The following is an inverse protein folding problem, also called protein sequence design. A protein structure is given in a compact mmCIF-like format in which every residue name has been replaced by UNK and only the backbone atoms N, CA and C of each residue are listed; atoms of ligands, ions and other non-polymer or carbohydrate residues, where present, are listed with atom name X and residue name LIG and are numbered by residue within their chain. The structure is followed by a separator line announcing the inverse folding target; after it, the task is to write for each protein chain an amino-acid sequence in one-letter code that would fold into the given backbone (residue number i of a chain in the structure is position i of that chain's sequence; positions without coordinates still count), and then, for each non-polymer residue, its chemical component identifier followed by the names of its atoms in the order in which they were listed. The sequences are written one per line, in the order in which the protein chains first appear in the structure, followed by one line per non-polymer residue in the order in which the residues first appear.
data_IF_712621935013
#
_entry.id   IF_712621935013
#
_cell.length_a   1.000
_cell.length_b   1.000
_cell.length_c   1.000
_cell.angle_alpha   90.00
_cell.angle_beta   90.00
_cell.angle_gamma   90.00
#
_symmetry.space_group_name_H-M   'P 1'
#
loop_
_entity.id
_entity.type
_entity.pdbx_description
1 polymer ?
#
# COMPACT_ATOMS: atom_id res chain seq x y z
N UNK A 1 1.55 -4.58 -5.64
CA UNK A 1 -0.03 -3.85 -5.23
C UNK A 1 -0.33 -2.39 -6.33
N UNK A 2 -1.19 -3.14 -6.76
CA UNK A 2 -1.38 -2.06 -7.85
C UNK A 2 -2.90 -2.18 -8.98
N UNK A 3 -3.92 -0.99 -9.14
CA UNK A 3 -5.16 -1.66 -10.05
C UNK A 3 -4.80 -0.96 -11.13
N UNK A 4 -4.67 -1.53 -11.85
CA UNK A 4 -4.05 -1.69 -13.58
C UNK A 4 -5.12 -0.74 -14.02
N UNK A 5 -5.92 0.18 -13.95
CA UNK A 5 -6.78 1.40 -13.97
C UNK A 5 -8.04 0.66 -14.36
N UNK A 6 -8.96 0.89 -15.54
CA UNK A 6 -10.42 0.43 -15.63
C UNK A 6 -10.41 0.04 -17.16
N UNK A 7 -11.61 -1.14 -17.56
CA UNK A 7 -11.55 -1.59 -18.96
C UNK A 7 -13.61 -1.23 -18.80
N UNK A 8 -14.03 -1.27 -19.74
CA UNK A 8 -15.46 -1.76 -19.97
C UNK A 8 -15.90 -3.61 -20.06
N UNK A 9 -16.59 -4.12 -19.46
CA UNK A 9 -17.20 -5.17 -19.35
C UNK A 9 -18.43 -5.38 -20.20
N UNK A 10 -18.59 -6.63 -21.01
CA UNK A 10 -19.37 -7.10 -22.29
C UNK A 10 -20.73 -6.06 -21.76
N UNK A 11 -20.97 -6.00 -21.04
CA UNK A 11 -22.43 -5.44 -20.19
C UNK A 11 -22.26 -4.03 -20.27
N UNK A 12 -21.29 -3.17 -20.67
CA UNK A 12 -21.13 -1.78 -20.32
C UNK A 12 -20.42 -1.12 -18.74
N UNK A 13 -20.39 -2.19 -18.06
CA UNK A 13 -19.66 -1.55 -17.26
C UNK A 13 -18.40 -1.56 -16.81
N UNK A 14 -18.39 -1.06 -15.77
CA UNK A 14 -16.29 -0.96 -15.38
C UNK A 14 -15.86 -1.73 -14.57
N UNK A 15 -14.39 -2.21 -14.92
CA UNK A 15 -13.98 -3.46 -14.33
C UNK A 15 -12.28 -2.63 -13.53
N UNK A 16 -12.62 -2.78 -12.53
CA UNK A 16 -11.18 -2.10 -11.99
C UNK A 16 -10.70 -3.18 -11.42
N UNK A 17 -9.38 -3.67 -11.99
CA UNK A 17 -8.72 -5.13 -11.64
C UNK A 17 -7.88 -4.36 -10.69
N UNK A 18 -7.70 -4.84 -9.33
CA UNK A 18 -6.74 -5.13 -8.47
C UNK A 18 -5.56 -6.16 -8.56
N UNK A 19 -4.14 -6.13 -8.59
CA UNK A 19 -3.38 -7.27 -8.48
C UNK A 19 -2.23 -7.12 -7.28
N UNK A 20 -2.39 -8.10 -6.98
CA UNK A 20 -0.97 -8.28 -5.56
C UNK A 20 0.15 -9.13 -6.31
N UNK A 21 1.20 -9.03 -6.45
CA UNK A 21 2.05 -9.82 -6.78
C UNK A 21 3.34 -9.83 -6.02
N UNK A 22 3.95 -10.75 -5.79
CA UNK A 22 5.10 -10.77 -5.05
C UNK A 22 6.75 -10.42 -6.03
N UNK A 23 7.26 -10.00 -5.50
CA UNK A 23 8.52 -8.71 -5.71
C UNK A 23 9.81 -9.75 -6.43
N UNK A 24 10.10 -10.74 -5.77
CA UNK A 24 10.87 -11.70 -5.92
C UNK A 24 10.56 -12.59 -7.02
N UNK A 25 9.80 -13.54 -7.11
CA UNK A 25 9.50 -14.59 -7.68
C UNK A 25 8.25 -14.26 -8.77
N UNK A 26 7.96 -13.56 -8.70
CA UNK A 26 7.03 -12.68 -9.86
C UNK A 26 5.49 -13.10 -9.41
N UNK A 27 5.05 -14.28 -8.46
CA UNK A 27 3.86 -15.01 -8.56
C UNK A 27 2.84 -14.08 -7.76
N UNK A 28 1.65 -14.23 -8.82
CA UNK A 28 0.46 -12.78 -8.72
C UNK A 28 -0.50 -14.03 -7.81
N UNK A 29 -0.38 -13.11 -6.42
CA UNK A 29 -0.98 -13.92 -5.35
C UNK A 29 -2.69 -13.26 -5.58
N UNK A 30 -2.84 -12.51 -6.36
CA UNK A 30 -4.04 -12.15 -6.14
C UNK A 30 -4.12 -10.79 -7.18
N UNK A 31 -5.68 -11.61 -8.81
CA UNK A 31 -6.07 -10.82 -9.73
C UNK A 31 -7.73 -10.91 -9.46
N UNK A 32 -8.33 -9.54 -8.98
CA UNK A 32 -9.76 -9.47 -8.32
C UNK A 32 -10.30 -8.23 -9.50
N UNK A 33 -11.62 -8.78 -9.51
CA UNK A 33 -12.35 -7.63 -10.76
C UNK A 33 -12.96 -7.29 -9.49
N UNK A 34 -13.25 -5.64 -9.94
CA UNK A 34 -14.09 -4.81 -8.72
C UNK A 34 -14.45 -3.81 -9.61
N UNK A 35 -16.17 -2.93 -9.57
CA UNK A 35 -16.93 -2.30 -9.71
C UNK A 35 -16.37 -0.83 -9.93
N UNK A 36 -15.50 -0.54 -8.39
CA UNK A 36 -14.84 0.63 -8.39
C UNK A 36 -13.64 0.35 -7.38
N UNK A 37 -13.23 1.10 -7.23
CA UNK A 37 -11.57 1.46 -5.99
C UNK A 37 -12.43 2.02 -5.01
N UNK A 38 -12.21 0.73 -4.05
CA UNK A 38 -12.92 1.20 -2.67
C UNK A 38 -11.41 0.53 -1.28
N UNK A 39 -11.56 1.21 -0.06
CA UNK A 39 -10.56 0.78 0.98
C UNK A 39 -11.20 -0.22 1.19
N UNK A 40 -12.47 -0.77 1.88
CA UNK A 40 -12.53 -1.59 2.36
C UNK A 40 -12.89 -3.01 1.50
N UNK A 41 -12.87 -3.04 0.72
CA UNK A 41 -12.89 -4.20 -0.29
C UNK A 41 -11.10 -4.30 -0.77
N UNK A 42 -10.47 -3.37 -0.74
CA UNK A 42 -8.98 -3.37 -0.97
C UNK A 42 -8.70 -4.24 0.14
N UNK A 43 -8.93 -3.21 1.68
CA UNK A 43 -8.52 -4.51 2.66
C UNK A 43 -8.94 -5.56 3.03
N UNK A 44 -9.89 -6.01 2.59
CA UNK A 44 -10.42 -7.61 2.62
C UNK A 44 -9.83 -8.57 1.84
N UNK A 45 -9.46 -8.17 0.34
CA UNK A 45 -8.27 -8.74 -0.74
C UNK A 45 -7.03 -8.90 0.25
N UNK A 46 -6.54 -7.56 0.46
CA UNK A 46 -5.04 -7.72 1.39
C UNK A 46 -5.15 -8.89 2.33
N UNK A 47 -6.25 -9.01 3.14
CA UNK A 47 -6.41 -9.89 4.44
C UNK A 47 -6.39 -11.14 3.90
N UNK A 48 -7.41 -11.50 2.98
CA UNK A 48 -7.24 -12.64 2.27
C UNK A 48 -6.03 -13.42 1.89
N UNK A 49 -5.03 -12.50 1.06
CA UNK A 49 -3.86 -12.44 0.53
C UNK A 49 -2.87 -13.05 1.94
N UNK A 50 -3.11 -11.97 2.94
CA UNK A 50 -2.45 -12.55 4.31
C UNK A 50 -2.73 -13.89 4.93
N UNK A 51 -4.00 -14.19 5.04
CA UNK A 51 -4.18 -15.14 5.39
C UNK A 51 -3.60 -16.36 4.87
N UNK A 52 -3.62 -16.73 3.12
CA UNK A 52 -3.20 -17.59 2.93
C UNK A 52 -1.64 -17.70 2.42
N UNK A 53 -1.49 -16.95 2.07
CA UNK A 53 0.31 -16.70 2.18
C UNK A 53 1.35 -15.55 3.57
N UNK A 54 0.99 -15.08 3.98
CA UNK A 54 1.57 -14.93 5.51
C UNK A 54 1.66 -13.02 5.03
N UNK A 55 2.14 -12.24 6.42
CA UNK A 55 2.41 -11.48 6.10
C UNK A 55 3.94 -10.91 5.36
N UNK A 56 3.70 -10.08 4.31
CA UNK A 56 4.97 -9.54 3.72
C UNK A 56 5.69 -8.65 4.47
N UNK A 57 7.44 -8.33 4.12
CA UNK A 57 7.60 -7.38 5.03
C UNK A 57 7.92 -5.83 4.59
N UNK A 58 7.23 -5.97 3.28
CA UNK A 58 7.04 -4.48 2.72
C UNK A 58 5.92 -4.87 1.55
N UNK A 59 4.89 -3.66 1.73
CA UNK A 59 4.48 -3.85 0.37
C UNK A 59 4.37 -2.38 -0.29
N UNK A 60 4.96 -1.98 -1.57
CA UNK A 60 4.63 -1.53 -2.46
C UNK A 60 3.61 -1.46 -3.59
N UNK A 61 3.29 -0.23 -3.80
CA UNK A 61 2.03 0.27 -4.42
C UNK A 61 2.23 1.68 -4.79
N UNK A 62 1.27 2.68 -5.92
CA UNK A 62 1.18 3.25 -6.29
C UNK A 62 1.09 4.45 -5.20
N UNK A 63 0.81 5.83 -6.20
CA UNK A 63 0.87 7.27 -4.85
C UNK A 63 -0.58 7.21 -4.80
N UNK A 64 -1.52 6.56 -5.68
CA UNK A 64 -2.97 6.79 -5.77
C UNK A 64 -4.10 6.04 -4.43
N UNK A 65 -4.93 7.04 -4.73
CA UNK A 65 -5.81 6.24 -3.75
C UNK A 65 -6.29 4.52 -4.08
N UNK A 66 -6.56 3.92 -2.86
CA UNK A 66 -6.15 3.61 -1.56
C UNK A 66 -5.22 3.70 -1.29
N UNK A 67 -4.07 3.41 -1.70
CA UNK A 67 -2.61 3.67 -1.02
C UNK A 67 -2.15 3.73 -0.48
N UNK A 68 -2.33 5.52 -1.38
CA UNK A 68 -2.00 7.05 -0.98
C UNK A 68 -2.84 7.94 -0.53
N UNK A 69 -2.49 9.19 0.33
CA UNK A 69 -3.36 10.05 0.55
C UNK A 69 -2.51 11.71 -0.13
N UNK A 70 -2.94 12.60 0.47
CA UNK A 70 -2.09 14.06 0.14
C UNK A 70 -1.92 14.14 1.75
N UNK A 71 -2.05 13.89 2.32
CA UNK A 71 -1.67 13.42 3.85
C UNK A 71 -0.11 13.46 4.17
N UNK A 72 -0.48 13.52 5.59
CA UNK A 72 1.25 13.67 5.97
C UNK A 72 2.45 12.42 5.75
N UNK A 73 3.18 12.68 4.80
CA UNK A 73 4.17 11.18 4.73
C UNK A 73 3.13 10.74 3.53
N UNK A 74 2.24 10.94 2.75
CA UNK A 74 1.38 10.65 2.02
C UNK A 74 0.60 9.08 2.55
N UNK A 75 0.27 9.01 4.06
CA UNK A 75 -0.24 7.95 4.73
C UNK A 75 -1.90 8.04 4.36
N UNK A 76 -2.22 6.77 4.20
CA UNK A 76 -3.55 6.54 3.77
C UNK A 76 -3.69 5.70 5.21
N UNK A 77 -5.23 5.58 5.21
CA UNK A 77 -5.84 4.36 6.48
C UNK A 77 -4.90 3.39 6.09
N UNK A 78 -5.35 2.62 4.54
CA UNK A 78 -4.89 1.37 4.08
C UNK A 78 -2.99 1.35 4.74
N UNK A 79 -1.96 2.41 4.70
CA UNK A 79 -0.48 2.30 5.20
C UNK A 79 -0.63 2.23 6.28
N UNK A 80 -1.47 3.17 7.66
CA UNK A 80 -1.57 2.77 8.74
C UNK A 80 -1.86 1.60 9.22
N UNK A 81 -2.88 1.03 8.71
CA UNK A 81 -3.11 -0.89 8.98
C UNK A 81 -2.12 -1.77 8.56
N UNK A 82 -1.13 -1.39 7.99
CA UNK A 82 -0.10 -2.04 7.35
C UNK A 82 0.72 -1.80 8.56
N UNK A 83 1.48 -0.47 8.72
CA UNK A 83 2.07 -0.20 9.71
C UNK A 83 1.92 -0.89 11.10
N UNK A 84 0.55 -0.86 11.49
CA UNK A 84 -0.10 -2.06 12.66
C UNK A 84 0.11 -3.31 12.64
N UNK A 85 0.57 -3.87 11.58
CA UNK A 85 0.82 -5.07 11.15
C UNK A 85 2.20 -5.51 10.99
N UNK A 86 3.00 -4.44 11.20
CA UNK A 86 4.37 -4.49 11.26
C UNK A 86 5.15 -4.35 9.54
N UNK A 87 3.89 -4.53 8.74
CA UNK A 87 4.48 -4.27 7.43
C UNK A 87 4.55 -2.63 6.88
N UNK A 88 6.25 -2.92 6.13
CA UNK A 88 6.39 -1.24 5.40
C UNK A 88 6.09 -0.64 4.55
N UNK A 89 4.84 0.10 4.19
CA UNK A 89 4.73 0.56 3.09
C UNK A 89 5.84 1.33 2.38
N UNK A 90 5.88 1.04 0.82
CA UNK A 90 6.94 1.33 0.21
C UNK A 90 6.44 2.32 -0.97
N UNK A 91 6.30 3.17 -1.31
CA UNK A 91 6.20 3.91 -2.58
C UNK A 91 6.90 4.18 -3.70
N UNK A 92 6.03 4.28 -5.11
CA UNK A 92 6.92 5.11 -6.09
C UNK A 92 7.57 5.86 -5.88
N UNK A 93 8.92 5.97 -6.42
CA UNK A 93 9.14 7.46 -6.09
C UNK A 93 8.62 8.59 -7.53
N UNK A 94 8.21 9.51 -7.01
CA UNK A 94 7.78 10.63 -8.04
C UNK A 94 8.73 10.87 -9.44
N UNK A 95 7.98 10.15 -10.26
CA UNK A 95 8.55 10.57 -11.49
C UNK A 95 9.89 9.45 -12.10
N UNK A 96 9.52 8.13 -10.75
CA UNK A 96 10.55 6.79 -11.60
C UNK A 96 8.91 5.81 -12.18
N UNK A 97 8.64 5.73 -13.34
CA UNK A 97 7.52 4.52 -13.11
C UNK A 97 8.50 3.37 -13.40
N UNK A 98 9.77 3.06 -13.90
CA UNK A 98 10.86 2.39 -13.90
C UNK A 98 10.65 1.33 -12.64
N UNK A 99 10.07 1.80 -11.43
CA UNK A 99 9.63 0.79 -10.18
C UNK A 99 8.49 0.36 -10.16
N UNK A 100 7.61 0.70 -11.49
CA UNK A 100 6.61 -0.28 -11.71
C UNK A 100 6.41 -0.73 -12.78
N UNK A 101 7.55 -1.31 -13.38
CA UNK A 101 7.57 -1.44 -14.80
C UNK A 101 7.45 -3.11 -14.57
N UNK A 102 7.62 -3.67 -13.40
CA UNK A 102 6.98 -5.37 -13.24
C UNK A 102 5.62 -5.59 -13.23
N UNK A 103 4.90 -4.53 -13.07
CA UNK A 103 3.43 -4.51 -12.53
C UNK A 103 2.85 -3.99 -14.49
N UNK A 104 3.46 -3.16 -14.75
CA UNK A 104 3.30 -2.92 -16.03
C UNK A 104 3.13 -3.82 -17.26
N UNK A 105 4.47 -4.84 -17.24
CA UNK A 105 4.59 -5.83 -17.75
C UNK A 105 3.60 -6.98 -17.65
N UNK A 106 3.04 -7.19 -16.68
CA UNK A 106 2.50 -8.25 -15.93
C UNK A 106 0.82 -7.71 -16.77
N UNK A 107 0.43 -6.91 -16.17
CA UNK A 107 -1.06 -5.65 -16.72
C UNK A 107 -0.74 -5.83 -18.23
N UNK A 108 0.39 -5.44 -19.28
CA UNK A 108 0.17 -6.10 -20.42
C UNK A 108 0.13 -7.45 -21.17
N UNK A 109 0.49 -8.46 -20.49
CA UNK A 109 0.31 -9.75 -20.43
C UNK A 109 -1.25 -10.48 -20.17
N UNK A 110 -1.61 -9.70 -19.13
CA UNK A 110 -2.86 -9.75 -18.56
C UNK A 110 -4.12 -9.34 -20.17
N UNK A 111 -3.80 -8.01 -20.90
CA UNK A 111 -4.51 -7.31 -21.53
C UNK A 111 -4.29 -8.28 -22.85
N UNK A 112 -3.60 -9.16 -23.21
CA UNK A 112 -3.17 -9.66 -24.37
C UNK A 112 -4.07 -11.08 -24.08
N UNK A 113 -3.83 -11.97 -23.18
CA UNK A 113 -5.09 -13.11 -22.70
C UNK A 113 -6.48 -13.21 -22.24
N UNK A 114 -6.94 -11.57 -21.49
CA UNK A 114 -7.84 -11.38 -21.01
C UNK A 114 -9.01 -10.51 -22.00
N UNK A 115 -8.44 -10.69 -23.42
CA UNK A 115 -9.31 -10.05 -24.70
C UNK A 115 -10.03 -11.07 -25.50
N UNK A 116 -11.51 -11.04 -25.71
CA UNK A 116 -11.96 -9.97 -25.27
C UNK A 116 -12.28 -9.63 -23.57
N UNK A 117 -12.83 -9.02 -23.03
CA UNK A 117 -13.62 -9.04 -21.83
C UNK A 117 -14.77 -9.84 -21.24
N UNK A 118 -14.43 -10.41 -20.37
CA UNK A 118 -15.72 -11.00 -19.53
C UNK A 118 -17.13 -10.42 -19.89
N UNK A 119 -18.16 -11.02 -20.21
CA UNK A 119 -19.45 -10.36 -19.98
C UNK A 119 -19.95 -9.41 -18.67
N UNK A 120 -20.01 -9.89 -17.49
CA UNK A 120 -20.07 -9.26 -16.61
C UNK A 120 -18.69 -9.51 -15.32
N UNK A 121 -18.84 -9.04 -14.02
CA UNK A 121 -18.01 -9.11 -12.62
C UNK A 121 -17.36 -10.40 -12.69
N UNK A 122 -18.18 -11.24 -12.47
CA UNK A 122 -18.10 -12.85 -12.34
C UNK A 122 -17.57 -13.57 -13.57
N UNK A 123 -17.95 -13.43 -14.27
CA UNK A 123 -17.31 -13.95 -15.83
C UNK A 123 -15.34 -13.20 -15.87
N UNK A 124 -15.57 -11.91 -15.49
CA UNK A 124 -14.20 -11.52 -15.49
C UNK A 124 -13.50 -12.17 -14.25
N UNK A 125 -13.72 -12.16 -13.41
CA UNK A 125 -13.80 -13.05 -12.21
C UNK A 125 -12.64 -14.12 -12.26
N UNK A 126 -13.52 -15.00 -13.10
CA UNK A 126 -13.18 -16.84 -13.43
C UNK A 126 -12.31 -16.63 -14.20
N UNK A 127 -12.38 -15.65 -15.34
CA UNK A 127 -11.05 -15.41 -16.25
C UNK A 127 -9.77 -14.96 -15.68
N UNK A 128 -9.67 -14.44 -14.63
CA UNK A 128 -8.56 -13.79 -14.08
C UNK A 128 -8.23 -14.96 -12.48
N UNK A 129 -8.93 -15.71 -12.05
CA UNK A 129 -8.35 -17.33 -11.93
C UNK A 129 -8.09 -17.84 -12.68
N UNK A 130 -8.28 -18.12 -13.90
CA UNK A 130 -7.48 -19.06 -15.29
C UNK A 130 -6.32 -18.09 -15.20
N UNK A 131 -5.96 -16.75 -15.94
CA UNK A 131 -5.13 -16.30 -15.37
C UNK A 131 -3.46 -16.12 -14.53
N UNK A 132 -4.48 -15.87 -13.43
CA UNK A 132 -3.64 -16.27 -12.55
C UNK A 132 -2.67 -17.80 -12.61
N UNK A 133 -3.54 -18.88 -12.59
CA UNK A 133 -3.47 -19.99 -13.07
C UNK A 133 -2.10 -20.36 -14.19
N UNK A 134 -2.24 -19.57 -14.98
CA UNK A 134 -1.58 -19.88 -16.14
C UNK A 134 -0.05 -19.15 -15.49
N UNK A 135 -0.61 -17.71 -15.36
CA UNK A 135 0.69 -16.69 -15.41
C UNK A 135 2.08 -17.40 -13.95
N UNK A 136 1.29 -17.98 -13.15
CA UNK A 136 2.01 -18.98 -12.24
C UNK A 136 2.52 -20.13 -12.82
N UNK A 137 1.95 -20.96 -13.12
CA UNK A 137 2.20 -22.44 -13.16
C UNK A 137 2.41 -22.84 -14.88
N UNK A 138 2.28 -22.20 -15.77
CA UNK A 138 2.36 -22.49 -16.92
C UNK A 138 3.60 -21.70 -17.56
N UNK A 139 3.32 -20.12 -17.55
CA UNK A 139 4.23 -19.56 -18.31
C UNK A 139 5.34 -19.03 -17.84
N UNK A 140 6.45 -19.53 -18.78
CA UNK A 140 8.06 -18.97 -18.58
C UNK A 140 8.15 -17.74 -18.45
N UNK A 141 9.12 -17.29 -17.29
CA UNK A 141 9.64 -16.13 -17.08
C UNK A 141 10.83 -15.92 -17.91
N UNK A 142 11.53 -14.23 -18.86
CA UNK A 142 12.58 -14.52 -19.13
C UNK A 142 13.90 -14.40 -17.95
N UNK A 143 13.06 -13.20 -17.12
CA UNK A 143 13.55 -12.53 -15.38
C UNK A 143 13.70 -13.64 -14.90
N UNK A 144 13.22 -15.26 -14.82
CA UNK A 144 13.51 -15.88 -13.81
C UNK A 144 14.28 -17.06 -14.48
N UNK A 145 14.88 -16.80 -15.47
CA UNK A 145 15.61 -17.86 -16.23
C UNK A 145 14.40 -18.86 -17.12
N UNK A 146 13.57 -18.04 -17.48
CA UNK A 146 12.79 -19.12 -18.31
C UNK A 146 11.97 -20.00 -17.08
N UNK A 147 11.60 -20.03 -16.08
CA UNK A 147 11.37 -20.77 -14.65
C UNK A 147 9.96 -20.04 -14.64
N UNK A 148 8.82 -20.79 -14.38
CA UNK A 148 7.55 -20.47 -13.61
C UNK A 148 7.56 -19.92 -12.29
N UNK A 149 6.97 -18.44 -12.02
CA UNK A 149 6.93 -17.71 -10.89
C UNK A 149 6.19 -19.21 -9.45
N UNK A 150 5.89 -20.05 -9.68
CA UNK A 150 5.28 -20.98 -8.52
C UNK A 150 6.34 -22.08 -8.11
N UNK A 151 7.27 -22.47 -9.25
CA UNK A 151 9.05 -22.85 -8.70
C UNK A 151 9.45 -21.98 -7.95
N UNK A 152 9.42 -20.63 -8.13
CA UNK A 152 10.16 -19.74 -7.22
C UNK A 152 9.81 -19.48 -5.77
N UNK A 153 8.35 -19.12 -5.96
CA UNK A 153 7.55 -18.70 -4.71
C UNK A 153 7.88 -19.45 -3.70
N UNK A 154 7.77 -18.59 -2.48
CA UNK A 154 7.95 -19.17 -0.93
C UNK A 154 7.11 -18.30 -0.15
N UNK A 155 5.57 -18.84 0.60
CA UNK A 155 5.02 -18.40 1.47
C UNK A 155 5.84 -17.67 2.49
N UNK A 156 5.42 -16.33 3.02
CA UNK A 156 6.11 -15.99 4.08
C UNK A 156 5.77 -16.92 5.25
N UNK A 157 6.67 -16.85 6.43
CA UNK A 157 6.23 -17.39 7.66
C UNK A 157 5.89 -16.35 8.29
N UNK A 158 5.57 -14.93 9.08
CA UNK A 158 5.29 -14.45 9.26
C UNK A 158 3.17 -14.86 9.09
N UNK A 159 2.84 -15.36 10.15
CA UNK A 159 1.25 -15.32 10.46
C UNK A 159 0.47 -14.35 10.61
N UNK A 160 -0.18 -14.04 9.87
CA UNK A 160 -1.36 -13.17 9.74
C UNK A 160 -2.30 -13.57 10.67
N UNK A 161 -2.36 -12.68 12.15
CA UNK A 161 -3.33 -13.24 13.03
C UNK A 161 -4.54 -12.51 12.84
N UNK A 162 -5.15 -11.26 12.56
CA UNK A 162 -5.90 -10.22 12.34
C UNK A 162 -5.71 -9.34 13.57
N UNK A 163 -4.72 -9.55 14.43
CA UNK A 163 -4.47 -8.34 15.36
C UNK A 163 -3.48 -7.31 15.23
N UNK A 164 -3.75 -6.06 15.19
CA UNK A 164 -2.84 -4.57 15.18
C UNK A 164 -2.75 -4.72 16.23
N UNK A 165 -1.31 -4.27 15.81
CA UNK A 165 -0.18 -3.93 16.89
C UNK A 165 -0.23 -2.40 17.09
N UNK A 166 -0.11 -1.72 18.48
CA UNK A 166 0.60 -0.56 18.42
C UNK A 166 2.08 -0.22 18.16
N UNK A 167 2.07 0.50 17.21
CA UNK A 167 3.68 1.14 17.11
C UNK A 167 4.44 1.34 18.71
N UNK A 168 5.49 0.57 18.49
CA UNK A 168 6.59 0.46 20.01
C UNK A 168 7.72 1.54 19.62
N UNK A 169 7.99 2.17 20.43
CA UNK A 169 9.19 3.34 20.62
C UNK A 169 10.00 3.28 21.60
N UNK A 170 11.34 3.67 21.16
CA UNK A 170 12.47 3.51 21.94
C UNK A 170 12.46 4.24 23.25
N UNK A 171 12.74 4.17 24.37
CA UNK A 171 12.69 4.81 25.96
C UNK A 171 13.36 6.38 25.52
N UNK A 172 14.24 6.70 24.39
CA UNK A 172 14.53 7.73 23.62
C UNK A 172 13.73 9.01 23.28
N UNK A 173 12.24 8.50 22.97
CA UNK A 173 11.45 8.85 22.03
C UNK A 173 10.64 9.23 23.12
N UNK A 174 9.44 10.83 22.60
CA UNK A 174 8.42 11.03 23.70
C UNK A 174 7.27 11.08 22.61
N UNK A 175 6.35 9.94 23.43
CA UNK A 175 5.17 9.51 22.42
C UNK A 175 4.04 10.41 22.56
N UNK A 176 3.02 11.15 21.88
CA UNK A 176 1.61 11.64 22.10
C UNK A 176 0.85 11.22 21.08
N UNK A 177 -0.70 11.29 21.60
CA UNK A 177 -1.60 10.51 21.29
C UNK A 177 -2.63 11.50 20.32
N UNK A 178 -2.51 11.44 19.04
CA UNK A 178 -3.16 12.11 17.79
C UNK A 178 -4.64 12.23 18.17
N UNK A 179 -5.12 13.49 18.51
CA UNK A 179 -6.80 13.59 18.84
C UNK A 179 -7.87 13.23 17.72
N UNK A 180 -8.98 13.47 17.65
CA UNK A 180 -9.85 13.48 16.64
C UNK A 180 -9.93 14.68 15.29
N UNK A 181 -9.31 15.33 16.28
CA UNK A 181 -8.75 16.65 15.16
C UNK A 181 -7.73 16.83 14.03
N UNK A 182 -7.14 15.62 14.60
CA UNK A 182 -5.93 15.76 13.87
C UNK A 182 -4.71 16.31 15.09
N UNK A 183 -4.74 16.82 15.60
CA UNK A 183 -3.52 17.75 16.64
C UNK A 183 -2.90 16.39 17.94
N UNK A 184 -1.94 16.85 18.25
CA UNK A 184 -1.18 16.39 19.49
C UNK A 184 -1.17 17.55 20.58
N UNK A 185 -0.91 17.26 21.79
CA UNK A 185 -0.86 18.64 22.56
C UNK A 185 0.60 18.26 23.22
N UNK A 186 1.57 19.73 22.70
CA UNK A 186 2.95 19.79 23.18
C UNK A 186 2.70 20.79 24.26
N UNK A 187 2.95 20.11 25.62
CA UNK A 187 3.06 21.75 26.71
C UNK A 187 1.78 22.21 27.15
N UNK A 188 0.27 21.61 26.44
CA UNK A 188 -1.02 22.01 27.22
C UNK A 188 -1.50 23.02 25.56
N UNK A 189 -0.24 23.05 24.83
CA UNK A 189 -1.05 23.67 23.54
C UNK A 189 -1.17 23.05 22.34
N UNK A 190 -2.13 23.02 21.33
CA UNK A 190 -2.47 21.66 20.86
C UNK A 190 -1.77 22.01 19.07
N UNK A 191 -1.36 21.11 18.80
CA UNK A 191 -0.06 20.83 17.54
C UNK A 191 -0.89 20.08 16.42
N UNK A 192 -1.35 20.98 15.28
CA UNK A 192 -2.07 20.01 14.22
C UNK A 192 -1.06 19.13 13.52
N UNK A 193 -1.13 17.88 13.44
CA UNK A 193 -0.48 16.94 12.22
C UNK A 193 -1.07 16.46 11.24
N UNK A 194 -2.07 15.55 11.35
CA UNK A 194 -2.96 14.46 10.51
C UNK A 194 -4.29 14.41 10.86
N UNK A 195 -5.23 14.66 10.02
CA UNK A 195 -6.78 13.40 11.01
C UNK A 195 -6.49 12.27 10.26
N UNK A 196 -5.39 11.65 9.39
CA UNK A 196 -5.12 10.87 8.76
C UNK A 196 -5.12 9.48 10.03
N UNK A 197 -4.36 10.58 10.71
CA UNK A 197 -3.73 9.25 12.10
C UNK A 197 -4.69 9.75 13.28
N UNK A 198 -5.65 9.97 13.16
CA UNK A 198 -6.36 10.14 14.45
C UNK A 198 -6.74 9.36 15.11
N UNK A 199 -6.39 9.19 16.59
CA UNK A 199 -6.68 8.14 17.69
C UNK A 199 -5.07 6.90 17.64
N UNK A 200 -4.10 7.90 16.78
CA UNK A 200 -2.97 6.81 16.61
C UNK A 200 -1.80 7.74 17.88
N UNK A 201 -0.74 6.78 18.13
CA UNK A 201 -0.12 7.15 19.42
C UNK A 201 1.42 7.75 17.88
N UNK A 202 1.87 8.99 17.96
CA UNK A 202 3.49 9.04 17.23
C UNK A 202 4.21 9.02 18.38
N UNK A 203 5.53 8.97 17.94
CA UNK A 203 6.43 9.16 18.40
C UNK A 203 7.57 10.43 18.24
N UNK A 204 8.01 10.91 19.17
CA UNK A 204 9.07 12.19 18.40
C UNK A 204 10.33 11.91 19.20
N UNK A 205 11.32 11.93 18.36
CA UNK A 205 13.06 12.02 18.93
C UNK A 205 13.19 13.37 18.99
N UNK A 206 14.07 13.89 19.73
CA UNK A 206 14.75 14.80 19.68
C UNK A 206 15.99 14.62 18.97
N UNK A 207 15.96 15.73 17.64
CA UNK A 207 17.34 15.80 17.02
C UNK A 207 18.24 17.06 17.13
N UNK A 208 17.92 18.14 17.88
CA UNK A 208 18.18 19.50 18.00
C UNK A 208 17.32 20.28 18.95
N UNK A 209 17.74 21.13 19.42
CA UNK A 209 17.25 22.18 20.25
C UNK A 209 15.99 22.58 19.75
N UNK A 210 14.44 22.21 20.48
CA UNK A 210 13.69 22.54 20.29
C UNK A 210 12.80 21.77 18.77
N UNK A 211 13.83 20.84 18.36
CA UNK A 211 13.41 20.16 16.92
C UNK A 211 13.40 18.76 17.02
N UNK A 212 12.31 18.14 16.78
CA UNK A 212 11.16 16.88 17.00
C UNK A 212 11.45 15.99 15.73
N UNK A 213 12.01 15.16 15.47
CA UNK A 213 11.83 14.06 14.23
C UNK A 213 10.13 13.38 15.19
N UNK A 214 9.14 13.49 13.89
CA UNK A 214 8.29 12.95 14.13
C UNK A 214 8.01 11.72 13.56
N UNK A 215 7.64 10.12 14.10
CA UNK A 215 7.14 8.96 13.57
C UNK A 215 6.12 8.35 14.23
N UNK A 216 5.44 7.55 12.85
CA UNK A 216 4.39 6.73 13.01
C UNK A 216 4.78 4.86 13.08
N UNK A 217 5.25 4.69 13.64
CA UNK A 217 5.64 2.98 14.02
C UNK A 217 7.56 3.65 13.40
N UNK A 218 7.95 3.13 12.41
CA UNK A 218 9.42 3.41 11.52
C UNK A 218 9.47 4.14 10.83
N UNK A 219 8.05 4.86 10.47
CA UNK A 219 7.91 5.88 9.11
C UNK A 219 7.91 7.08 9.92
N UNK A 220 9.12 7.94 9.10
CA UNK A 220 9.31 9.51 9.66
C UNK A 220 8.44 10.23 8.58
N UNK A 221 7.85 11.37 9.32
CA UNK A 221 6.34 11.59 8.98
C UNK A 221 7.13 13.44 8.50
N UNK A 222 7.90 13.14 9.45
CA UNK A 222 8.73 14.96 9.36
C UNK A 222 9.27 15.51 10.35
N UNK A 223 9.48 16.45 10.98
CA UNK A 223 9.49 18.01 11.62
C UNK A 223 8.68 18.22 12.52
N UNK A 224 8.97 18.65 13.80
CA UNK A 224 8.09 19.40 14.59
C UNK A 224 9.24 20.41 15.18
N UNK A 225 9.19 21.63 15.12
CA UNK A 225 9.53 23.04 16.25
C UNK A 225 8.43 22.92 17.08
N UNK A 226 9.36 22.99 18.31
CA UNK A 226 8.95 23.23 19.64
C UNK A 226 8.54 24.82 19.95
N UNK A 227 9.39 25.73 19.43
CA UNK A 227 9.60 27.07 19.69
C UNK A 227 8.57 27.41 18.82
N UNK A 228 8.14 27.32 17.69
CA UNK A 228 7.14 28.07 16.74
C UNK A 228 5.94 27.13 16.73
N UNK A 229 5.97 26.15 17.28
CA UNK A 229 4.78 24.98 16.83
C UNK A 229 4.70 24.82 16.04
N UNK A 230 5.30 24.56 15.06
CA UNK A 230 5.10 24.26 13.21
C UNK A 230 5.60 23.17 13.24
N UNK A 231 4.86 22.28 12.03
CA UNK A 231 5.32 20.66 11.58
C UNK A 231 5.55 20.75 10.11
N UNK A 232 6.58 20.66 10.10
CA UNK A 232 7.35 20.50 8.30
C UNK A 232 7.04 18.88 8.21
N UNK A 233 6.31 18.80 7.23
CA UNK A 233 5.71 17.50 6.92
C UNK A 233 6.73 17.14 5.72
N UNK A 234 7.46 15.88 5.67
CA UNK A 234 8.44 14.42 5.22
C UNK A 234 7.45 15.21 3.68
N UNK A 235 7.52 15.48 2.95
CA UNK A 235 6.96 15.91 1.32
C UNK A 235 6.54 14.25 1.39
N UNK A 236 5.26 13.98 0.90
CA UNK A 236 4.64 13.14 -0.01
C UNK A 236 4.85 13.31 -1.02
N UNK A 237 4.79 12.30 -2.10
CA UNK A 237 4.52 12.17 -3.29
C UNK A 237 3.72 13.19 -4.30
N UNK A 238 4.07 14.47 -4.46
CA UNK A 238 3.38 15.85 -4.74
C UNK A 238 2.30 14.88 -6.03
N UNK A 239 1.54 14.80 -5.83
CA UNK A 239 0.23 14.90 -7.49
C UNK A 239 0.77 15.89 -8.19
N UNK A 240 1.53 15.64 -9.60
CA UNK A 240 1.25 16.82 -10.34
C UNK A 240 -0.25 17.15 -10.51
N UNK A 241 -0.83 18.48 -10.51
CA UNK A 241 -1.64 19.33 -10.65
C UNK A 241 -1.78 19.20 -12.74
N UNK A 242 -2.73 18.10 -12.83
CA UNK A 242 -3.06 18.24 -14.47
C UNK A 242 -3.69 19.28 -14.65
N UNK A 243 -2.83 20.53 -15.32
CA UNK A 243 -3.27 21.74 -15.99
C UNK A 243 -3.93 20.97 -17.24
#
# INVERSE_FOLDING_TARGET
MDYKGWFLLGNGRQCHPLTITDGFSRYLLRCRAFPRIELGSTRQICEGAFREYGLPDRIRSDNGAPFGSVGIAGLSALAIWWIKLGIVPERIAPGRPDQNGRHERMHLTMNETENPPGYDLARQQKRFNEFCRYFNEERPHEALEQKTPATIYRASKRIYTGKEMEPEYGTNMQTRKVQIRGEFYWKSEPVFLSETLRGQTIGLAEIADDRWQIYFGNLELGTFDSRTMKVVHKEGAKRRRRK
#
